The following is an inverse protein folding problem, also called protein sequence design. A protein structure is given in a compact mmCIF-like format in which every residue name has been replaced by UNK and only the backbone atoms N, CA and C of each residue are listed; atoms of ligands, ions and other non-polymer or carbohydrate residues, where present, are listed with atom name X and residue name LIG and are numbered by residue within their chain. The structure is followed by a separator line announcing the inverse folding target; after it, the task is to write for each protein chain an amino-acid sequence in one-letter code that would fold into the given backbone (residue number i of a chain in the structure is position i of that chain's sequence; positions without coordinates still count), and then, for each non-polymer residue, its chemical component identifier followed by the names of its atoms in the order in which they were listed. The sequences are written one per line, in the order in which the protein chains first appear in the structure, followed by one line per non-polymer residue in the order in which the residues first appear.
data_IF_618300339466
#
_entry.id   IF_618300339466
#
_cell.length_a   1.000
_cell.length_b   1.000
_cell.length_c   1.000
_cell.angle_alpha   90.00
_cell.angle_beta   90.00
_cell.angle_gamma   90.00
#
_symmetry.space_group_name_H-M   'P 1'
#
loop_
_entity.id
_entity.type
_entity.pdbx_description
1 polymer ?
#
# COMPACT_ATOMS: atom_id res chain seq x y z
N UNK A 1 -14.69 -26.45 -6.29
CA UNK A 1 -14.70 -26.58 -5.18
C UNK A 1 -13.79 -26.46 -4.39
N UNK A 2 -12.79 -25.64 -3.87
CA UNK A 2 -11.74 -25.43 -3.33
C UNK A 2 -12.08 -25.72 -2.12
N UNK A 3 -11.47 -26.56 -1.52
CA UNK A 3 -11.17 -26.97 -0.07
C UNK A 3 -11.18 -25.71 0.68
N UNK A 4 -11.76 -25.26 2.02
CA UNK A 4 -11.40 -24.15 3.25
C UNK A 4 -10.30 -24.71 3.63
N UNK A 5 -9.16 -23.40 3.03
CA UNK A 5 -8.11 -23.36 3.83
C UNK A 5 -6.89 -23.20 2.59
N UNK A 6 -7.16 -23.89 1.80
CA UNK A 6 -5.77 -23.64 0.93
C UNK A 6 -5.63 -23.03 -0.97
N UNK A 7 -4.95 -21.86 -0.46
CA UNK A 7 -5.38 -20.83 -1.61
C UNK A 7 -4.00 -21.37 -2.59
N UNK A 8 -4.31 -21.77 -4.27
CA UNK A 8 -2.95 -21.90 -5.22
C UNK A 8 -1.96 -20.59 -4.27
N UNK A 9 -0.72 -21.17 -4.80
CA UNK A 9 0.64 -20.61 -4.97
C UNK A 9 0.29 -19.89 -6.01
N UNK A 10 1.26 -19.11 -6.53
CA UNK A 10 1.23 -18.17 -7.46
C UNK A 10 1.70 -18.76 -8.71
N UNK A 11 2.36 -19.81 -8.82
CA UNK A 11 2.83 -20.56 -9.69
C UNK A 11 1.38 -21.77 -9.86
N UNK A 12 0.75 -21.94 -9.18
CA UNK A 12 -0.26 -22.15 -9.86
C UNK A 12 -1.49 -21.03 -10.55
N UNK A 13 -1.85 -20.08 -10.11
CA UNK A 13 -2.35 -18.70 -10.52
C UNK A 13 -2.04 -18.78 -11.91
N UNK A 14 -0.70 -18.75 -12.38
CA UNK A 14 -0.22 -18.67 -13.30
C UNK A 14 -0.49 -19.60 -14.52
N UNK A 15 -1.02 -20.72 -14.12
CA UNK A 15 -1.08 -22.09 -14.90
C UNK A 15 -2.75 -22.17 -14.81
N UNK A 16 -3.73 -21.32 -14.66
CA UNK A 16 -5.16 -21.30 -14.25
C UNK A 16 -5.46 -20.81 -15.79
N UNK A 17 -6.94 -21.15 -16.44
CA UNK A 17 -7.29 -21.36 -17.57
C UNK A 17 -7.47 -20.10 -18.45
N UNK A 18 -7.75 -19.48 -19.26
CA UNK A 18 -7.80 -18.62 -19.97
C UNK A 18 -7.83 -16.91 -19.39
N UNK A 19 -8.55 -16.15 -19.09
CA UNK A 19 -8.73 -15.01 -18.48
C UNK A 19 -8.51 -15.25 -16.80
N UNK A 20 -8.41 -16.17 -16.31
CA UNK A 20 -8.01 -16.12 -14.83
C UNK A 20 -6.66 -16.87 -14.60
N UNK A 21 -5.86 -16.96 -15.91
CA UNK A 21 -4.09 -17.02 -15.60
C UNK A 21 -3.54 -16.00 -14.75
N UNK A 22 -3.18 -15.77 -13.79
CA UNK A 22 -2.52 -15.39 -13.04
C UNK A 22 -3.27 -14.10 -12.22
N UNK A 23 -4.59 -14.60 -12.03
CA UNK A 23 -5.43 -14.23 -11.48
C UNK A 23 -5.82 -14.54 -9.99
N UNK A 24 -6.34 -14.07 -9.17
CA UNK A 24 -7.05 -14.47 -7.70
C UNK A 24 -8.62 -14.38 -7.93
N UNK A 25 -9.12 -14.75 -8.98
CA UNK A 25 -10.37 -14.29 -9.08
C UNK A 25 -11.08 -15.52 -8.37
N UNK A 26 -12.55 -15.81 -7.99
CA UNK A 26 -13.14 -16.61 -7.99
C UNK A 26 -12.35 -17.09 -6.55
N UNK A 27 -11.22 -17.36 -6.03
CA UNK A 27 -10.68 -17.71 -5.03
C UNK A 27 -11.24 -17.08 -3.55
N UNK A 28 -11.65 -15.74 -3.41
CA UNK A 28 -12.28 -15.43 -1.79
C UNK A 28 -13.84 -15.72 -2.23
N UNK A 29 -14.38 -15.78 -0.72
CA UNK A 29 -16.04 -16.10 -0.48
C UNK A 29 -16.79 -14.92 -1.22
N UNK A 30 -15.60 -13.94 -0.48
CA UNK A 30 -16.22 -12.36 -0.60
C UNK A 30 -14.97 -11.15 -1.86
N UNK A 31 -15.67 -11.24 -2.43
CA UNK A 31 -14.49 -11.26 -3.83
C UNK A 31 -14.33 -9.55 -3.29
N UNK A 32 -15.07 -8.71 -2.98
CA UNK A 32 -15.01 -7.06 -2.65
C UNK A 32 -13.91 -6.65 -1.81
N UNK A 33 -13.58 -7.84 -0.83
CA UNK A 33 -12.69 -7.77 0.49
C UNK A 33 -11.61 -8.48 -0.03
N UNK A 34 -11.16 -8.63 -0.97
CA UNK A 34 -9.90 -9.14 -1.92
C UNK A 34 -9.09 -9.67 -0.31
N UNK A 35 -7.49 -9.47 -0.56
CA UNK A 35 -6.13 -10.34 -0.07
C UNK A 35 -6.53 -10.18 1.54
N UNK A 36 -7.25 -8.73 2.12
CA UNK A 36 -7.55 -8.82 3.84
C UNK A 36 -8.51 -9.22 4.07
N UNK A 37 -8.85 -10.60 3.08
CA UNK A 37 -9.68 -11.66 3.59
C UNK A 37 -8.69 -13.57 4.05
N UNK A 38 -7.03 -13.02 3.74
CA UNK A 38 -6.16 -13.47 5.06
C UNK A 38 -6.11 -13.32 6.31
N UNK A 39 -6.76 -12.71 6.56
CA UNK A 39 -7.17 -11.93 8.11
C UNK A 39 -8.09 -12.57 8.60
N UNK A 40 -7.71 -14.47 9.37
CA UNK A 40 -8.73 -14.79 10.01
C UNK A 40 -9.46 -14.49 11.38
N UNK A 41 -10.28 -14.64 11.85
CA UNK A 41 -10.39 -14.04 13.39
C UNK A 41 -9.45 -14.88 14.28
N UNK A 42 -8.55 -15.99 13.85
CA UNK A 42 -7.78 -16.15 14.91
C UNK A 42 -6.55 -15.58 14.75
N UNK A 43 -5.97 -14.98 13.33
CA UNK A 43 -5.24 -14.48 13.17
C UNK A 43 -5.42 -13.08 13.81
N UNK A 44 -6.71 -12.15 13.88
CA UNK A 44 -6.76 -11.15 14.26
C UNK A 44 -6.91 -10.87 16.02
N UNK A 45 -6.98 -12.72 16.31
CA UNK A 45 -6.76 -12.53 17.97
C UNK A 45 -5.18 -13.06 18.37
N UNK A 46 -4.80 -13.61 17.34
CA UNK A 46 -3.09 -12.92 17.76
C UNK A 46 -2.49 -12.08 17.55
N UNK A 47 -2.74 -11.25 16.96
CA UNK A 47 -2.09 -9.72 16.34
C UNK A 47 -2.27 -9.11 17.63
N UNK A 48 -3.35 -9.32 18.72
CA UNK A 48 -3.41 -8.62 19.68
C UNK A 48 -1.90 -8.55 20.57
N UNK A 49 -1.55 -9.87 20.59
CA UNK A 49 -0.12 -10.40 20.94
C UNK A 49 1.09 -9.16 20.87
N UNK A 50 0.98 -8.62 19.41
CA UNK A 50 1.30 -7.33 18.96
C UNK A 50 1.78 -6.33 20.60
N UNK A 51 0.66 -5.97 20.85
CA UNK A 51 0.28 -4.77 21.77
C UNK A 51 1.03 -5.38 23.33
N UNK A 52 2.23 -4.59 23.26
CA UNK A 52 3.34 -5.28 24.82
C UNK A 52 3.21 -4.01 25.38
N UNK A 53 3.82 -2.69 24.68
CA UNK A 53 3.48 -1.54 25.22
C UNK A 53 2.20 -0.63 25.89
N UNK A 54 1.78 -0.68 25.26
CA UNK A 54 0.43 0.46 24.18
C UNK A 54 1.19 1.82 24.25
N UNK A 55 1.85 1.57 23.17
CA UNK A 55 2.83 2.99 22.64
C UNK A 55 1.88 2.80 21.22
N UNK A 56 1.22 4.03 21.12
CA UNK A 56 0.42 3.90 19.70
C UNK A 56 0.96 5.25 18.47
N UNK A 57 0.92 4.75 17.66
CA UNK A 57 1.51 5.43 16.37
C UNK A 57 0.68 5.70 15.40
N UNK A 58 -0.05 7.47 15.01
CA UNK A 58 -0.62 7.42 14.00
C UNK A 58 0.49 7.25 12.77
N UNK A 59 -0.08 6.50 11.71
CA UNK A 59 0.58 6.32 10.14
C UNK A 59 0.00 7.60 9.04
N UNK A 60 -0.16 8.25 9.54
CA UNK A 60 -0.92 9.37 8.25
C UNK A 60 0.00 10.05 8.41
N UNK A 61 0.52 10.83 7.50
CA UNK A 61 0.92 12.46 7.01
C UNK A 61 -0.48 13.56 6.88
N UNK A 62 -0.22 14.69 7.25
CA UNK A 62 -1.07 15.89 7.13
C UNK A 62 -1.56 15.63 5.47
N UNK A 63 -2.85 16.23 5.41
CA UNK A 63 -3.58 16.35 3.84
C UNK A 63 -2.80 17.20 3.09
N UNK A 64 -1.96 17.86 3.19
CA UNK A 64 -1.50 18.78 2.26
C UNK A 64 0.19 18.68 2.51
N UNK A 65 0.58 17.45 3.38
CA UNK A 65 1.93 17.40 3.78
C UNK A 65 2.78 17.27 2.10
N UNK A 66 2.33 16.67 0.94
CA UNK A 66 3.36 16.50 -0.15
C UNK A 66 2.52 17.54 -1.32
N UNK A 67 2.34 18.32 -0.73
CA UNK A 67 2.08 19.61 -1.90
C UNK A 67 3.71 21.01 -1.76
N UNK A 68 3.91 20.68 -2.65
CA UNK A 68 3.99 20.23 -4.25
C UNK A 68 4.71 18.74 -3.85
N UNK A 69 4.18 17.95 -4.60
CA UNK A 69 4.54 16.73 -4.77
C UNK A 69 4.50 15.98 -6.18
N UNK A 70 4.79 14.76 -5.75
CA UNK A 70 5.26 13.94 -7.63
C UNK A 70 4.39 13.85 -8.11
N UNK A 71 2.83 14.09 -7.85
CA UNK A 71 1.52 13.88 -8.86
C UNK A 71 1.62 15.71 -9.43
N UNK A 72 1.47 15.26 -11.05
CA UNK A 72 1.21 16.42 -11.86
C UNK A 72 0.27 17.06 -11.35
N UNK A 73 -1.28 16.58 -11.55
CA UNK A 73 -2.31 16.48 -11.14
C UNK A 73 -3.06 16.43 -10.12
N UNK A 74 -2.62 16.29 -8.68
CA UNK A 74 -2.92 16.69 -7.31
C UNK A 74 -2.64 17.77 -6.72
N UNK A 75 -2.98 18.25 -5.80
CA UNK A 75 -2.92 19.20 -4.90
C UNK A 75 -3.46 19.22 -3.62
N UNK A 76 -2.69 20.03 -2.34
CA UNK A 76 -3.41 19.87 -1.42
C UNK A 76 -5.10 20.35 -1.16
N UNK A 77 -5.80 19.60 -0.54
CA UNK A 77 -6.51 20.54 -0.10
C UNK A 77 -6.96 21.26 0.55
N UNK A 78 -7.83 22.74 -0.37
CA UNK A 78 -8.01 24.11 0.75
C UNK A 78 -8.84 23.57 1.77
N UNK A 79 -8.55 24.20 2.93
CA UNK A 79 -8.95 24.06 4.16
C UNK A 79 -9.79 25.27 4.70
N UNK A 80 -11.21 25.17 4.88
CA UNK A 80 -12.04 26.87 5.33
C UNK A 80 -12.55 26.35 6.47
N UNK A 81 -12.16 27.34 7.42
CA UNK A 81 -13.52 27.76 8.83
C UNK A 81 -13.85 28.74 8.59
N UNK A 82 -15.02 28.38 9.14
CA UNK A 82 -16.75 29.39 8.81
C UNK A 82 -17.51 29.48 10.41
N UNK A 83 -17.96 30.29 10.67
CA UNK A 83 -18.66 30.79 11.74
C UNK A 83 -20.12 31.35 11.50
N UNK A 84 -21.22 30.69 12.20
CA UNK A 84 -22.31 30.95 12.55
C UNK A 84 -22.37 31.89 13.57
N UNK A 85 -22.07 31.67 14.51
CA UNK A 85 -21.62 32.85 15.92
C UNK A 85 -20.01 32.75 16.13
N UNK A 86 -19.89 33.87 16.90
CA UNK A 86 -18.36 33.65 17.74
C UNK A 86 -18.13 32.62 18.29
N UNK A 87 -19.04 31.52 19.04
CA UNK A 87 -18.73 30.48 19.83
C UNK A 87 -19.32 28.98 19.09
N UNK A 88 -18.96 29.36 17.36
CA UNK A 88 -18.99 28.35 16.75
C UNK A 88 -17.93 28.06 15.59
N UNK A 89 -17.29 26.74 15.25
CA UNK A 89 -16.69 26.74 14.35
C UNK A 89 -16.45 24.97 13.88
N UNK A 90 -16.95 25.30 11.81
CA UNK A 90 -17.12 24.20 11.34
C UNK A 90 -16.27 24.47 10.33
N UNK A 91 -15.97 23.65 9.63
CA UNK A 91 -15.09 23.59 8.18
C UNK A 91 -15.44 22.56 7.11
N UNK A 92 -14.81 22.60 5.98
CA UNK A 92 -14.97 22.01 5.01
C UNK A 92 -13.64 21.97 4.17
N UNK A 93 -13.15 21.00 3.03
CA UNK A 93 -12.03 20.82 2.40
C UNK A 93 -12.59 20.70 1.23
N UNK A 94 -12.18 21.69 -0.04
CA UNK A 94 -12.05 21.33 -1.54
C UNK A 94 -11.25 20.90 -2.06
N UNK A 95 -10.96 20.13 -3.41
CA UNK A 95 -10.62 19.73 -4.22
C UNK A 95 -9.56 18.32 -3.27
N UNK A 96 -10.13 18.11 -2.43
CA UNK A 96 -9.68 17.15 -1.60
C UNK A 96 -9.35 15.60 -2.07
N UNK A 97 -7.54 15.03 -3.04
CA UNK A 97 -7.62 13.93 -3.64
C UNK A 97 -7.34 12.61 -2.39
N UNK A 98 -8.24 11.89 -2.74
CA UNK A 98 -7.88 10.46 -2.32
C UNK A 98 -6.80 10.07 -1.86
N UNK A 99 -6.12 10.20 -2.88
CA UNK A 99 -4.77 9.89 -3.31
C UNK A 99 -3.57 10.85 -3.32
N UNK A 100 -4.25 12.13 -2.54
CA UNK A 100 -3.22 13.18 -2.27
C UNK A 100 -2.12 12.98 -1.04
N UNK A 101 -2.08 12.28 -0.23
CA UNK A 101 -1.20 12.25 0.77
C UNK A 101 -1.51 10.47 1.47
N UNK A 102 -1.49 10.06 2.61
CA UNK A 102 -1.09 8.55 3.30
C UNK A 102 -2.29 8.14 2.65
N UNK A 103 -2.57 7.02 1.87
CA UNK A 103 -3.43 6.57 1.24
C UNK A 103 -3.37 4.68 1.14
N UNK A 104 -4.72 4.38 1.08
CA UNK A 104 -5.08 2.65 0.39
C UNK A 104 -5.61 3.33 -0.34
N UNK A 105 -4.79 2.36 -1.64
CA UNK A 105 -5.23 2.25 -3.01
C UNK A 105 -7.07 1.21 -2.87
N UNK A 106 -8.07 1.26 -3.13
CA UNK A 106 -8.81 0.29 -3.24
C UNK A 106 -8.75 -0.71 -4.78
N UNK A 107 -9.49 -1.64 -5.04
CA UNK A 107 -9.52 -2.76 -5.71
C UNK A 107 -10.10 -1.99 -7.11
N UNK A 108 -10.77 -0.85 -7.41
CA UNK A 108 -11.04 -0.23 -8.57
C UNK A 108 -10.09 1.08 -9.14
N UNK A 109 -9.11 0.93 -8.01
CA UNK A 109 -8.04 2.04 -8.11
C UNK A 109 -7.25 2.12 -9.81
N UNK A 110 -7.28 0.74 -9.73
CA UNK A 110 -6.20 -0.06 -11.10
C UNK A 110 -7.11 -1.29 -12.40
N UNK A 111 -7.54 -1.00 -13.03
CA UNK A 111 -7.54 -2.15 -13.54
C UNK A 111 -6.05 -3.05 -14.34
N UNK A 112 -6.71 -4.14 -14.69
CA UNK A 112 -5.54 -4.77 -15.73
C UNK A 112 -5.41 -4.47 -16.74
N UNK A 113 -4.90 -4.48 -18.08
CA UNK A 113 -4.76 -3.95 -19.13
C UNK A 113 -5.39 -5.06 -20.31
N UNK A 114 -5.19 -6.30 -19.88
CA UNK A 114 -5.57 -8.01 -20.11
C UNK A 114 -6.63 -8.22 -19.85
N UNK A 115 -7.24 -7.79 -18.75
CA UNK A 115 -7.94 -8.90 -18.17
C UNK A 115 -9.51 -8.05 -17.43
N UNK A 116 -8.91 -6.78 -16.81
CA UNK A 116 -9.89 -6.11 -16.91
C UNK A 116 -9.83 -5.54 -15.08
N UNK A 117 -11.00 -5.12 -14.27
CA UNK A 117 -10.75 -4.57 -12.45
C UNK A 117 -11.11 -6.12 -11.99
N UNK A 118 -11.22 -5.98 -10.65
CA UNK A 118 -11.09 -6.97 -9.80
C UNK A 118 -12.10 -7.94 -10.11
N UNK A 119 -12.06 -9.35 -10.24
CA UNK A 119 -13.07 -10.37 -10.16
C UNK A 119 -14.00 -10.12 -11.38
N UNK A 120 -13.50 -9.69 -12.67
CA UNK A 120 -14.21 -9.75 -13.75
C UNK A 120 -15.71 -8.28 -13.31
N UNK A 121 -15.18 -7.41 -12.26
CA UNK A 121 -16.08 -6.18 -12.42
C UNK A 121 -15.98 -5.32 -13.60
N UNK A 122 -17.13 -5.25 -14.36
CA UNK A 122 -17.68 -4.79 -15.42
C UNK A 122 -16.87 -2.94 -15.68
N UNK A 123 -16.02 -2.49 -16.78
CA UNK A 123 -16.24 -0.84 -16.17
C UNK A 123 -16.83 0.26 -15.95
N UNK A 124 -18.01 0.07 -16.85
CA UNK A 124 -19.45 0.28 -16.73
C UNK A 124 -19.80 0.34 -15.14
N UNK A 125 -19.59 0.09 -14.44
CA UNK A 125 -19.84 -0.29 -12.95
C UNK A 125 -18.97 0.30 -11.97
N UNK A 126 -17.69 0.87 -12.61
CA UNK A 126 -16.49 1.20 -12.12
C UNK A 126 -17.21 3.37 -12.17
N UNK A 127 -17.76 3.61 -11.85
CA UNK A 127 -17.90 5.22 -12.04
C UNK A 127 -18.47 6.05 -10.84
N UNK A 128 -18.62 6.88 -10.56
CA UNK A 128 -19.03 7.81 -9.20
C UNK A 128 -20.52 7.12 -8.45
N UNK A 129 -20.39 7.04 -7.13
CA UNK A 129 -21.31 6.71 -6.80
C UNK A 129 -22.24 5.05 -6.71
N UNK A 130 -21.31 4.11 -7.84
CA UNK A 130 -21.75 2.68 -7.85
C UNK A 130 -21.16 2.22 -6.56
N UNK A 131 -20.97 0.90 -6.14
CA UNK A 131 -20.50 0.50 -5.01
C UNK A 131 -19.23 -0.84 -5.19
N UNK A 132 -19.45 -1.16 -6.66
CA UNK A 132 -19.09 -2.26 -6.68
C UNK A 132 -17.22 -2.01 -6.66
N UNK A 133 -16.37 -2.56 -5.67
CA UNK A 133 -15.06 -2.81 -5.21
C UNK A 133 -14.30 -1.29 -4.82
N UNK A 134 -15.65 -0.97 -4.45
CA UNK A 134 -15.89 0.81 -4.21
C UNK A 134 -14.27 0.23 -1.80
N UNK A 135 -14.53 1.75 -1.79
CA UNK A 135 -13.22 1.51 -0.06
C UNK A 135 -14.62 1.24 0.55
N UNK A 136 -15.79 0.91 0.58
CA UNK A 136 -16.32 1.68 1.70
C UNK A 136 -16.58 -0.14 2.48
N UNK A 137 -16.46 -0.93 1.58
CA UNK A 137 -16.45 -2.41 1.98
C UNK A 137 -15.31 -2.92 3.34
N UNK A 138 -14.63 -1.63 3.29
CA UNK A 138 -13.21 -2.07 4.05
C UNK A 138 -13.36 -0.89 4.94
N UNK A 139 -14.35 0.21 5.24
CA UNK A 139 -14.57 0.84 6.39
C UNK A 139 -16.24 0.27 7.04
N UNK A 140 -17.03 -0.50 6.24
CA UNK A 140 -17.65 -0.96 6.82
C UNK A 140 -17.18 -2.26 7.58
N UNK A 141 -16.40 -2.63 7.26
CA UNK A 141 -15.15 -4.33 7.71
C UNK A 141 -14.30 -3.71 7.60
N UNK A 142 -13.31 -2.79 8.89
CA UNK A 142 -11.95 -2.68 8.97
C UNK A 142 -11.53 -3.36 8.75
N UNK A 143 -10.06 -3.07 8.97
CA UNK A 143 -8.82 -4.17 7.93
C UNK A 143 -8.05 -3.92 9.46
N UNK A 144 -7.99 -4.89 10.06
CA UNK A 144 -6.95 -4.91 11.79
C UNK A 144 -6.33 -6.14 11.65
N UNK A 145 -5.20 -6.16 12.29
CA UNK A 145 -4.32 -7.78 12.35
C UNK A 145 -3.16 -6.77 12.74
N UNK A 146 -1.91 -7.91 12.49
CA UNK A 146 -0.28 -8.00 12.62
C UNK A 146 -0.08 -7.23 11.47
N UNK A 147 0.89 -6.22 11.90
CA UNK A 147 1.63 -5.67 10.74
C UNK A 147 2.77 -6.19 10.79
N UNK A 148 4.15 -6.31 9.85
CA UNK A 148 5.17 -6.43 10.41
C UNK A 148 6.30 -5.10 9.45
N UNK A 149 6.94 -4.51 9.76
CA UNK A 149 7.37 -3.69 9.48
C UNK A 149 9.24 -4.28 9.29
N UNK A 150 9.17 -3.76 7.57
CA UNK A 150 10.94 -4.15 7.01
C UNK A 150 11.51 -2.91 7.20
N UNK A 151 12.65 -2.85 7.89
CA UNK A 151 13.24 -1.53 7.90
C UNK A 151 14.30 -1.71 6.72
N UNK A 152 14.21 -1.03 5.72
CA UNK A 152 15.19 -1.19 4.30
C UNK A 152 16.30 -0.05 4.47
N UNK A 153 15.26 1.20 5.05
CA UNK A 153 16.61 2.24 5.45
C UNK A 153 17.13 2.39 6.71
N UNK A 154 16.97 1.19 7.45
CA UNK A 154 17.50 1.08 8.79
C UNK A 154 18.66 0.20 8.63
N UNK A 155 18.67 -0.67 7.89
CA UNK A 155 19.46 -2.02 7.27
C UNK A 155 20.33 -1.77 6.21
N UNK A 156 20.22 -0.58 5.36
CA UNK A 156 20.74 -0.37 4.33
C UNK A 156 21.99 0.99 5.18
N UNK A 157 21.58 1.48 5.76
CA UNK A 157 22.21 2.18 6.64
C UNK A 157 23.21 1.70 7.47
N UNK A 158 23.19 0.39 8.77
CA UNK A 158 23.53 0.08 9.06
C UNK A 158 24.63 -0.65 8.69
N UNK A 159 24.49 -0.96 7.08
CA UNK A 159 25.53 -1.81 6.10
C UNK A 159 26.77 -0.12 5.62
N UNK A 160 26.14 0.67 5.40
CA UNK A 160 27.36 1.69 5.04
C UNK A 160 26.39 2.31 3.68
N UNK A 161 25.44 1.43 3.19
CA UNK A 161 24.99 1.93 2.13
C UNK A 161 23.70 2.46 1.84
N UNK A 162 23.44 3.41 2.24
CA UNK A 162 22.25 4.32 2.23
C UNK A 162 21.67 4.47 0.90
N UNK A 163 20.07 4.41 0.86
CA UNK A 163 19.15 4.49 -0.19
C UNK A 163 19.35 5.72 -1.16
N UNK A 164 19.54 5.34 -2.47
CA UNK A 164 19.45 7.07 -3.74
C UNK A 164 18.18 6.93 -3.82
N UNK A 165 17.98 7.57 -2.60
CA UNK A 165 16.37 8.60 -3.26
C UNK A 165 16.41 9.34 -4.34
N UNK A 166 17.53 10.29 -4.30
CA UNK A 166 17.50 11.25 -5.73
C UNK A 166 17.70 9.91 -7.07
N UNK A 167 18.50 9.38 -7.14
CA UNK A 167 18.50 8.49 -8.40
C UNK A 167 17.23 7.46 -8.85
N UNK A 168 16.42 7.41 -7.61
CA UNK A 168 14.88 6.19 -7.79
C UNK A 168 14.93 5.15 -7.58
N UNK A 169 16.21 4.59 -6.40
CA UNK A 169 16.76 3.05 -6.64
C UNK A 169 15.57 2.32 -6.59
N UNK A 170 15.83 1.21 -7.54
CA UNK A 170 14.81 -0.06 -7.43
C UNK A 170 15.17 -0.63 -5.86
N UNK A 171 14.36 -1.49 -5.39
CA UNK A 171 14.44 -2.13 -4.33
C UNK A 171 13.95 -3.61 -4.42
N UNK A 172 15.03 -4.23 -4.94
CA UNK A 172 14.69 -5.85 -5.24
C UNK A 172 14.87 -6.56 -4.33
N UNK A 173 13.37 -7.56 -4.29
CA UNK A 173 13.13 -8.77 -3.07
C UNK A 173 14.38 -9.12 -2.42
N UNK A 174 15.66 -9.40 -2.91
CA UNK A 174 16.54 -10.09 -1.79
C UNK A 174 17.19 -9.01 -1.00
N UNK A 175 16.85 -7.31 -1.32
CA UNK A 175 17.23 -6.76 -0.26
C UNK A 175 16.29 -6.54 0.53
N UNK A 176 14.83 -7.11 0.66
CA UNK A 176 13.73 -6.97 1.22
C UNK A 176 13.96 -8.25 2.16
N UNK A 177 14.42 -9.65 1.53
CA UNK A 177 14.71 -10.37 2.51
C UNK A 177 16.34 -10.63 3.47
N UNK A 178 16.87 -9.71 2.70
CA UNK A 178 18.15 -9.47 3.76
C UNK A 178 17.77 -8.47 4.95
N UNK A 179 17.04 -7.91 4.84
CA UNK A 179 16.86 -6.60 5.90
C UNK A 179 15.86 -7.44 6.75
N UNK A 180 14.47 -8.51 6.25
CA UNK A 180 13.57 -9.41 7.37
C UNK A 180 14.73 -10.11 8.00
N UNK A 181 15.62 -10.72 7.81
CA UNK A 181 16.75 -11.97 7.87
C UNK A 181 17.66 -11.40 9.35
N UNK A 182 18.13 -9.68 8.80
CA UNK A 182 18.85 -8.92 9.73
C UNK A 182 17.60 -8.80 10.85
N UNK A 183 16.26 -8.33 10.93
CA UNK A 183 15.38 -8.21 11.78
C UNK A 183 15.24 -9.35 12.43
N UNK A 184 15.35 -10.79 11.75
CA UNK A 184 14.37 -11.75 12.47
C UNK A 184 13.61 -11.90 12.37
N UNK A 185 13.02 -11.54 11.28
CA UNK A 185 11.55 -11.30 11.09
C UNK A 185 10.81 -12.15 10.24
N UNK A 186 9.97 -12.78 10.69
CA UNK A 186 9.17 -13.92 9.94
C UNK A 186 7.75 -13.29 9.76
N UNK A 187 7.09 -13.79 8.61
CA UNK A 187 5.81 -13.17 8.36
C UNK A 187 4.80 -14.74 8.37
N UNK A 188 3.80 -14.19 8.31
CA UNK A 188 2.44 -15.24 8.33
C UNK A 188 1.18 -14.93 7.35
N UNK A 189 0.37 -15.91 7.24
CA UNK A 189 -0.74 -15.60 6.38
C UNK A 189 -1.76 -14.58 7.26
N UNK A 190 -2.02 -13.69 6.50
CA UNK A 190 -2.77 -12.38 7.03
C UNK A 190 -2.31 -10.94 7.52
N UNK A 191 -0.68 -11.26 7.27
CA UNK A 191 0.27 -9.76 7.58
C UNK A 191 -0.30 -8.58 6.79
N UNK A 192 -0.07 -7.75 7.79
CA UNK A 192 0.18 -6.30 6.86
C UNK A 192 1.52 -5.78 6.69
N UNK A 193 2.20 -6.26 5.67
CA UNK A 193 3.71 -5.57 5.12
C UNK A 193 3.55 -4.02 5.26
N UNK A 194 4.68 -3.80 5.82
CA UNK A 194 5.07 -2.24 6.02
C UNK A 194 6.08 -1.99 5.29
N UNK A 195 6.65 -1.73 4.28
CA UNK A 195 8.02 -1.05 4.06
C UNK A 195 8.12 0.26 4.39
N UNK A 196 8.89 0.38 5.33
CA UNK A 196 10.01 1.39 5.82
C UNK A 196 11.22 1.84 4.75
N UNK A 197 11.10 2.66 3.85
CA UNK A 197 12.22 3.23 3.02
C UNK A 197 13.26 4.34 3.41
N UNK A 198 12.25 5.20 4.11
CA UNK A 198 12.70 6.44 4.88
C UNK A 198 12.15 7.99 3.41
N UNK A 199 11.49 7.59 2.23
CA UNK A 199 11.65 8.16 0.84
C UNK A 199 10.49 9.28 1.60
N UNK A 200 9.42 9.29 2.46
CA UNK A 200 8.63 10.22 2.61
C UNK A 200 9.43 11.17 3.74
N UNK A 201 10.22 10.71 4.86
CA UNK A 201 10.73 11.97 5.12
C UNK A 201 12.03 12.48 4.73
N UNK A 202 12.35 11.63 3.24
CA UNK A 202 13.13 12.60 2.76
C UNK A 202 13.11 13.65 2.27
N UNK A 203 12.31 13.25 0.92
CA UNK A 203 11.62 13.78 0.22
C UNK A 203 10.92 15.47 0.62
N UNK A 204 10.19 15.22 1.94
CA UNK A 204 9.46 15.99 2.70
C UNK A 204 10.82 17.20 2.99
N UNK A 205 11.45 16.90 3.56
CA UNK A 205 13.24 17.60 3.79
C UNK A 205 13.46 18.26 2.59
N UNK A 206 13.62 17.75 1.45
CA UNK A 206 13.87 18.57 0.46
C UNK A 206 13.57 19.85 0.41
N UNK A 207 14.03 20.89 -0.67
CA UNK A 207 13.28 22.75 -0.83
C UNK A 207 12.60 22.48 -2.04
N UNK A 208 11.72 23.22 -2.07
CA UNK A 208 10.93 23.25 -3.07
C UNK A 208 11.04 23.19 -4.90
N UNK A 209 12.56 23.87 -4.70
CA UNK A 209 13.24 23.67 -6.02
C UNK A 209 13.83 22.36 -6.73
N UNK A 210 14.43 21.52 -5.44
CA UNK A 210 14.42 20.08 -5.46
C UNK A 210 13.45 18.80 -5.98
N UNK A 211 12.39 19.40 -4.95
CA UNK A 211 10.99 18.73 -5.23
C UNK A 211 10.25 18.75 -6.62
N UNK A 212 10.43 20.10 -7.21
CA UNK A 212 10.35 20.41 -8.82
C UNK A 212 11.24 19.51 -9.85
N UNK A 213 12.48 19.55 -9.54
CA UNK A 213 13.48 18.69 -10.19
C UNK A 213 12.95 17.45 -10.39
N UNK A 214 12.80 16.77 -9.12
CA UNK A 214 12.54 15.33 -8.54
C UNK A 214 11.17 15.21 -9.79
N UNK A 215 9.96 16.21 -9.19
CA UNK A 215 8.77 15.63 -10.12
C UNK A 215 9.20 15.69 -11.79
N UNK A 216 9.84 16.55 -12.13
CA UNK A 216 10.29 16.50 -13.56
C UNK A 216 10.84 15.31 -13.75
N UNK A 217 11.38 15.07 -13.26
CA UNK A 217 12.98 13.71 -13.55
C UNK A 217 12.13 12.16 -13.82
N UNK A 218 10.48 12.29 -12.79
CA UNK A 218 9.59 11.03 -12.76
C UNK A 218 10.32 9.85 -12.16
N UNK A 219 11.36 10.09 -11.34
CA UNK A 219 11.64 8.88 -10.56
C UNK A 219 11.41 9.09 -9.16
N UNK A 220 11.57 7.92 -8.75
CA UNK A 220 11.24 7.71 -7.31
C UNK A 220 11.12 6.14 -7.10
N UNK A 221 12.19 6.00 -5.53
CA UNK A 221 12.66 5.12 -4.99
C UNK A 221 11.28 4.30 -4.81
N UNK A 222 11.37 2.69 -5.15
CA UNK A 222 10.19 1.65 -4.30
C UNK A 222 10.64 0.43 -5.24
N UNK A 223 9.55 -0.48 -4.48
CA UNK A 223 10.20 -1.78 -4.90
C UNK A 223 10.16 -2.07 -6.30
N UNK A 224 11.45 -3.20 -6.79
CA UNK A 224 11.74 -2.83 -8.15
C UNK A 224 10.80 -4.11 -9.04
N UNK A 225 9.95 -3.55 -10.23
CA UNK A 225 9.02 -4.64 -10.35
C UNK A 225 9.50 -6.12 -10.80
N UNK A 226 8.88 -7.38 -10.25
CA UNK A 226 9.71 -8.19 -10.55
C UNK A 226 8.53 -9.20 -10.66
N UNK A 227 8.44 -10.59 -10.72
CA UNK A 227 8.04 -11.69 -10.92
C UNK A 227 7.82 -12.24 -10.02
N UNK A 228 8.96 -11.94 -9.14
CA UNK A 228 9.44 -12.45 -7.63
C UNK A 228 8.90 -12.28 -6.70
N UNK A 229 8.82 -11.14 -6.71
CA UNK A 229 8.22 -10.27 -5.71
C UNK A 229 6.76 -10.17 -5.97
N UNK A 230 5.92 -10.48 -7.13
CA UNK A 230 4.40 -10.60 -6.78
C UNK A 230 3.92 -11.83 -6.38
N UNK A 231 4.80 -12.91 -6.69
CA UNK A 231 4.68 -14.27 -6.52
C UNK A 231 5.05 -14.34 -4.58
N UNK A 232 6.17 -13.96 -4.41
CA UNK A 232 6.76 -13.74 -3.13
C UNK A 232 5.09 -13.51 -1.76
N UNK A 233 4.60 -12.13 -2.58
CA UNK A 233 3.44 -11.60 -1.88
C UNK A 233 2.18 -12.07 -1.75
N UNK A 234 2.02 -12.66 -2.74
CA UNK A 234 1.00 -13.49 -2.65
C UNK A 234 0.88 -14.81 -2.04
N UNK A 235 2.21 -15.52 -1.92
CA UNK A 235 2.92 -16.96 -1.40
C UNK A 235 2.65 -16.71 0.43
N UNK A 236 3.50 -15.66 0.23
CA UNK A 236 3.20 -15.20 1.99
C UNK A 236 1.50 -14.97 2.21
N UNK A 237 0.91 -14.28 1.51
CA UNK A 237 -0.48 -14.09 1.67
C UNK A 237 -0.54 -12.55 2.92
N UNK A 238 -0.10 -11.73 2.29
CA UNK A 238 -0.21 -10.51 3.01
C UNK A 238 -1.95 -9.88 2.43
N UNK A 239 -1.76 -9.66 3.94
CA UNK A 239 -3.44 -9.10 3.31
C UNK A 239 -3.57 -7.48 3.08
N UNK A 240 -2.39 -6.57 3.07
CA UNK A 240 -2.41 -5.60 2.71
C UNK A 240 -0.08 -5.40 2.25
N UNK A 241 -0.02 -4.26 1.33
CA UNK A 241 1.71 -4.15 1.61
C UNK A 241 1.34 -2.11 1.13
N UNK A 242 1.92 -1.76 2.17
CA UNK A 242 1.93 -0.42 2.45
C UNK A 242 3.53 -0.19 2.93
N UNK A 243 3.97 1.09 1.68
CA UNK A 243 5.40 1.86 1.87
C UNK A 243 5.12 3.23 2.59
N UNK A 244 6.43 3.47 2.74
CA UNK A 244 6.75 5.01 2.94
C UNK A 244 6.89 5.79 1.84
N UNK A 245 6.74 5.26 0.36
CA UNK A 245 7.21 5.54 -1.28
C UNK A 245 5.96 6.37 -1.61
N UNK A 246 6.06 7.04 -2.80
CA UNK A 246 4.90 7.50 -3.56
C UNK A 246 4.37 6.60 -4.20
N UNK A 247 5.22 5.55 -4.74
CA UNK A 247 3.71 4.79 -5.51
C UNK A 247 4.09 2.73 -5.37
N UNK A 248 4.53 2.75 -4.41
CA UNK A 248 4.85 1.25 -3.49
C UNK A 248 6.10 0.89 -3.85
N UNK A 249 6.18 0.61 -5.79
CA UNK A 249 7.34 0.17 -7.04
C UNK A 249 7.46 1.39 -7.06
N UNK A 250 8.94 1.22 -7.77
CA UNK A 250 10.25 2.63 -7.90
C UNK A 250 9.52 2.99 -9.30
N UNK A 251 9.51 4.25 -9.60
CA UNK A 251 9.60 4.88 -11.28
C UNK A 251 10.86 5.33 -11.51
N UNK A 252 10.90 5.41 -12.99
CA UNK A 252 9.97 4.65 -13.66
C UNK A 252 10.39 2.93 -13.79
N UNK A 253 9.62 2.46 -14.20
CA UNK A 253 9.54 0.40 -14.11
C UNK A 253 10.74 0.07 -14.59
N UNK A 254 11.53 -0.29 -14.00
CA UNK A 254 12.85 -0.92 -14.63
C UNK A 254 13.22 -1.21 -15.71
N UNK A 255 14.20 -1.41 -16.74
CA UNK A 255 14.52 -1.98 -17.85
C UNK A 255 14.42 -3.16 -18.28
N UNK A 256 13.94 -4.38 -17.65
CA UNK A 256 13.38 -5.27 -17.24
C UNK A 256 12.06 -5.85 -16.80
N UNK A 257 11.46 -4.97 -16.44
CA UNK A 257 10.30 -5.38 -16.34
C UNK A 257 9.35 -6.12 -16.75
N UNK A 258 9.12 -7.43 -16.32
CA UNK A 258 8.39 -8.53 -16.99
C UNK A 258 6.91 -7.72 -17.35
N UNK A 259 6.19 -7.03 -17.00
CA UNK A 259 5.18 -6.61 -17.31
C UNK A 259 5.11 -5.90 -18.57
N UNK A 260 5.98 -5.07 -19.18
CA UNK A 260 5.91 -3.76 -20.00
C UNK A 260 4.95 -4.07 -21.34
N UNK A 261 5.04 -5.67 -21.33
CA UNK A 261 3.67 -5.80 -22.29
C UNK A 261 1.96 -6.05 -21.30
N UNK A 262 2.18 -6.52 -20.78
CA UNK A 262 0.79 -6.66 -20.62
C UNK A 262 -0.18 -5.56 -19.40
N UNK A 263 0.99 -4.31 -19.03
CA UNK A 263 0.79 -3.20 -18.51
C UNK A 263 1.33 -2.42 -19.29
N UNK A 264 0.76 -2.53 -20.92
CA UNK A 264 1.25 -1.24 -21.26
C UNK A 264 0.52 0.29 -21.08
N UNK A 265 -0.05 0.21 -21.17
CA UNK A 265 -1.04 1.86 -20.54
C UNK A 265 -0.14 2.11 -19.20
N UNK A 266 0.60 1.32 -18.43
CA UNK A 266 1.36 1.52 -17.43
C UNK A 266 2.60 1.45 -17.43
N UNK A 267 3.52 1.56 -18.42
CA UNK A 267 4.47 1.27 -18.55
C UNK A 267 5.16 -0.09 -18.12
N UNK A 268 4.75 -0.72 -17.69
CA UNK A 268 5.19 -1.88 -16.85
C UNK A 268 5.51 -2.06 -15.45
N UNK A 269 4.67 -1.10 -15.21
CA UNK A 269 4.40 -1.08 -13.38
C UNK A 269 3.58 -2.39 -12.91
N UNK A 270 3.91 -2.78 -11.94
CA UNK A 270 3.25 -4.20 -11.34
C UNK A 270 1.88 -4.00 -10.34
N UNK A 271 1.32 -2.55 -10.24
CA UNK A 271 0.24 -2.36 -9.63
C UNK A 271 -1.25 -3.18 -9.96
N UNK A 272 -0.99 -3.25 -11.28
CA UNK A 272 -2.28 -3.79 -11.44
C UNK A 272 -2.35 -5.37 -11.32
N UNK A 273 -0.84 -6.13 -11.09
CA UNK A 273 -1.06 -7.42 -10.44
C UNK A 273 -1.65 -7.49 -9.33
N UNK A 274 -1.20 -6.47 -8.39
CA UNK A 274 -1.21 -6.93 -7.20
C UNK A 274 -2.65 -6.33 -7.18
N UNK A 275 -3.52 -5.29 -7.21
CA UNK A 275 -4.99 -4.75 -7.41
C UNK A 275 -6.10 -5.43 -8.23
N UNK A 276 -5.23 -5.29 -9.75
CA UNK A 276 -6.39 -5.88 -10.75
C UNK A 276 -6.71 -7.59 -10.30
N UNK A 277 -5.43 -8.01 -10.48
CA UNK A 277 -5.77 -9.56 -10.58
C UNK A 277 -5.50 -10.38 -9.01
N UNK A 278 -4.66 -9.69 -8.30
CA UNK A 278 -4.65 -10.65 -6.43
C UNK A 278 -5.38 -10.07 -5.58
N UNK A 279 -6.18 -8.87 -6.01
CA UNK A 279 -6.81 -8.27 -4.85
C UNK A 279 -6.22 -7.56 -3.46
N UNK A 280 -4.95 -7.07 -4.17
CA UNK A 280 -3.94 -7.01 -3.17
C UNK A 280 -4.26 -5.14 -2.52
N UNK A 281 -5.06 -4.75 -1.72
CA UNK A 281 -4.81 -3.61 -1.47
C UNK A 281 -3.25 -2.78 -1.23
N UNK A 282 -2.83 -1.56 -1.94
CA UNK A 282 -1.63 -0.81 -1.76
C UNK A 282 -1.41 0.70 -0.79
N UNK A 283 -0.83 0.39 -0.21
CA UNK A 283 -0.71 1.67 1.18
C UNK A 283 0.40 2.27 0.31
N UNK A 284 0.42 3.92 0.21
CA UNK A 284 1.19 4.64 -0.26
C UNK A 284 1.50 6.03 0.24
N UNK A 285 2.95 6.60 0.93
CA UNK A 285 2.96 7.47 1.30
C UNK A 285 2.53 7.14 2.83
N UNK A 286 2.90 6.35 3.69
CA UNK A 286 2.72 5.93 5.18
C UNK A 286 4.30 6.60 5.78
N UNK A 287 3.31 6.82 7.04
CA UNK A 287 4.39 7.78 8.07
C UNK A 287 4.78 6.69 8.81
N UNK A 288 6.06 5.87 8.34
CA UNK A 288 6.42 4.74 9.09
C UNK A 288 7.76 4.86 9.96
N UNK A 289 8.27 6.61 9.69
CA UNK A 289 9.78 6.77 10.49
C UNK A 289 10.00 6.44 12.07
N UNK A 290 8.66 7.13 12.10
CA UNK A 290 8.74 7.21 13.59
C UNK A 290 8.17 5.70 14.59
N UNK A 291 7.68 4.92 13.80
CA UNK A 291 7.45 3.33 14.04
C UNK A 291 8.62 2.44 13.78
N UNK A 292 9.34 2.99 12.89
CA UNK A 292 10.62 2.06 12.06
C UNK A 292 11.58 2.34 13.35
N UNK A 293 11.79 3.61 13.71
CA UNK A 293 12.95 4.26 14.95
C UNK A 293 12.39 3.57 16.61
N UNK A 294 11.08 3.37 16.50
CA UNK A 294 11.01 3.03 17.81
C UNK A 294 11.06 1.21 18.10
N UNK A 295 10.61 0.66 16.46
CA UNK A 295 10.81 -0.80 16.84
C UNK A 295 12.03 -1.63 16.47
N UNK A 296 13.36 -0.07 16.18
CA UNK A 296 14.59 -0.50 16.24
C UNK A 296 15.43 -0.27 17.79
N UNK A 297 14.67 0.53 18.58
CA UNK A 297 14.87 0.71 19.72
C UNK A 297 14.76 -0.64 21.13
N UNK A 298 13.52 -1.14 20.41
CA UNK A 298 13.15 -1.96 20.81
C UNK A 298 13.35 -3.87 20.32
N UNK A 299 13.54 -3.37 19.51
CA UNK A 299 14.08 -4.79 18.40
C UNK A 299 13.32 -6.18 18.67
N UNK A 300 11.65 -4.57 18.26
CA UNK A 300 10.43 -5.69 17.94
C UNK A 300 9.68 -4.87 16.61
N UNK A 301 9.89 -5.96 15.94
CA UNK A 301 8.92 -5.26 14.38
C UNK A 301 7.94 -5.71 13.79
N UNK A 302 6.61 -6.07 14.69
CA UNK A 302 5.25 -6.16 14.58
C UNK A 302 4.51 -5.62 15.51
N UNK A 303 3.26 -4.37 15.15
CA UNK A 303 2.69 -4.06 15.71
C UNK A 303 1.22 -4.35 15.55
N UNK A 304 0.05 -4.42 16.27
CA UNK A 304 -1.46 -4.34 16.30
C UNK A 304 -1.85 -3.30 15.09
N UNK A 305 -1.97 -3.27 13.51
CA UNK A 305 -2.45 -2.51 13.03
C UNK A 305 -4.10 -2.66 12.73
N UNK A 306 -4.32 -1.32 12.93
CA UNK A 306 -6.02 -1.04 12.18
C UNK A 306 -5.70 0.02 11.28
N UNK A 307 -6.72 -0.16 10.06
CA UNK A 307 -7.14 0.41 8.91
C UNK A 307 -8.12 0.94 8.61
N UNK A 308 -9.14 1.69 9.06
CA UNK A 308 -10.12 2.55 8.91
C UNK A 308 -10.54 3.96 7.59
N UNK A 309 -10.82 3.42 6.26
CA UNK A 309 -11.18 4.15 5.24
C UNK A 309 -12.13 4.92 5.81
N UNK A 310 -11.92 5.94 5.18
CA UNK A 310 -13.20 7.16 5.01
C UNK A 310 -14.53 6.01 4.50
N UNK A 311 -15.66 6.09 4.91
CA UNK A 311 -16.84 5.64 4.30
C UNK A 311 -17.39 6.25 2.95
N UNK A 312 -16.87 6.16 2.10
CA UNK A 312 -17.32 6.85 0.62
C UNK A 312 -17.97 5.42 -0.42
N UNK A 313 -18.95 5.93 -0.81
CA UNK A 313 -19.49 4.64 -1.68
C UNK A 313 -18.55 4.69 -3.15
N UNK A 314 -18.42 3.45 -3.30
CA UNK A 314 -17.33 3.79 -4.71
C UNK A 314 -16.06 3.99 -5.04
N UNK A 315 -15.60 4.89 -3.54
CA UNK A 315 -14.32 5.46 -3.72
C UNK A 315 -13.18 4.57 -4.47
N UNK A 316 -12.24 5.28 -5.00
CA UNK A 316 -11.28 4.46 -5.64
C UNK A 316 -10.16 4.26 -4.66
N UNK A 317 -9.75 4.99 -3.75
CA UNK A 317 -8.87 4.96 -2.87
C UNK A 317 -9.78 5.66 -1.54
N UNK A 318 -8.37 5.97 -0.37
CA UNK A 318 -9.25 6.97 0.55
C UNK A 318 -8.05 7.28 1.41
N UNK A 319 -7.72 8.39 2.30
CA UNK A 319 -6.64 8.19 3.48
C UNK A 319 -6.63 7.01 4.20
N UNK A 320 -5.38 6.13 4.54
CA UNK A 320 -5.58 5.41 4.98
C UNK A 320 -6.47 5.15 6.64
N UNK A 321 -6.06 6.32 7.63
CA UNK A 321 -6.53 6.13 8.75
C UNK A 321 -5.57 5.03 9.40
N UNK A 322 -4.68 5.08 9.47
CA UNK A 322 -4.13 3.93 9.53
C UNK A 322 -3.44 4.29 11.05
N UNK A 323 -3.47 3.22 12.07
CA UNK A 323 -2.68 3.15 13.38
C UNK A 323 -2.13 2.07 13.63
N UNK A 324 -0.70 2.18 13.84
CA UNK A 324 0.06 1.12 14.73
C UNK A 324 -0.12 1.04 16.46
N UNK A 325 0.13 0.03 17.33
CA UNK A 325 -0.36 -0.27 18.43
C UNK A 325 0.59 -1.25 19.00
N UNK A 326 1.79 -0.85 19.63
CA UNK A 326 2.52 -1.59 20.16
C UNK A 326 3.00 -2.20 21.99
#
# INVERSE_FOLDING_TARGET
MTVPGTFPTFAELLAREGNLAGTSWGLFPEPGRGTPSFITPAALLEARNSIRSGTVFGLDYPADAFDPGMSLKRSAPRHTIYSSHPAHRDDYLDGYYLQGSTQIDGLRHRRADDVGFYDGVPDHRITEGTPDLGIQEWAEHPIAGRGVLVDLDGFRNSVGEPIDHAGGEPLGLDLLQAAMESQSLTTRPGDILLLHTGWCEWFLALDPEEKQRLRESRKATGVAQSQEFVAWAWDSRFAVIAADTFAVECLPAVPDSPYRESAFNDHGMMHQQLLAKLGMPLGELWRLGPLARHMRSTATWDAFISIKPLNITGGTGSPANATAIM
#
